data_IF_849521022479
#
_entry.id   IF_849521022479
#
_cell.length_a   1.000
_cell.length_b   1.000
_cell.length_c   1.000
_cell.angle_alpha   90.00
_cell.angle_beta   90.00
_cell.angle_gamma   90.00
#
_symmetry.space_group_name_H-M   'P 1'
#
loop_
_entity.id
_entity.type
_entity.pdbx_description
1 polymer ?
#
# COMPACT_ATOMS: atom_id res chain seq x y z
N UNK A 1 -17.11 22.35 -6.14
CA UNK A 1 -16.54 21.11 -5.78
C UNK A 1 -15.62 20.39 -7.27
N UNK A 2 -14.35 20.18 -7.54
CA UNK A 2 -14.01 19.54 -8.66
C UNK A 2 -14.03 18.32 -8.57
N UNK A 3 -14.52 17.40 -9.45
CA UNK A 3 -14.32 15.94 -8.97
C UNK A 3 -12.94 15.74 -9.22
N UNK A 4 -12.69 13.90 -8.90
CA UNK A 4 -10.78 13.63 -9.15
C UNK A 4 -11.11 12.94 -10.79
N UNK A 5 -9.66 13.66 -10.94
CA UNK A 5 -9.57 12.53 -11.87
C UNK A 5 -10.05 11.41 -11.98
N UNK A 6 -10.79 10.95 -13.61
CA UNK A 6 -11.27 9.65 -13.19
C UNK A 6 -10.15 8.72 -13.33
N UNK A 7 -8.53 8.81 -13.38
CA UNK A 7 -7.60 7.83 -13.51
C UNK A 7 -7.42 7.70 -12.25
N UNK A 8 -7.50 8.28 -10.89
CA UNK A 8 -7.28 8.66 -9.66
C UNK A 8 -8.29 7.39 -9.04
N UNK A 9 -9.46 7.43 -9.61
CA UNK A 9 -10.74 6.83 -9.25
C UNK A 9 -10.10 5.33 -9.72
N UNK A 10 -10.06 4.94 -10.93
CA UNK A 10 -9.77 3.55 -11.29
C UNK A 10 -8.59 3.14 -10.72
N UNK A 11 -7.92 4.03 -10.21
CA UNK A 11 -6.68 2.96 -9.38
C UNK A 11 -7.05 2.81 -8.06
N UNK A 12 -8.00 3.49 -7.65
CA UNK A 12 -8.14 2.98 -6.42
C UNK A 12 -9.58 1.66 -6.20
N UNK A 13 -10.35 1.54 -7.39
CA UNK A 13 -10.82 0.45 -7.64
C UNK A 13 -10.38 -0.19 -8.25
N UNK A 14 -9.42 -0.37 -8.58
CA UNK A 14 -8.34 -1.83 -9.06
C UNK A 14 -7.78 -1.78 -7.73
N UNK A 15 -7.26 -1.62 -6.73
CA UNK A 15 -6.77 -1.89 -5.98
C UNK A 15 -7.71 -2.81 -4.44
N UNK A 16 -9.29 -2.65 -4.79
CA UNK A 16 -10.43 -2.87 -4.39
C UNK A 16 -9.87 -4.74 -4.60
N UNK A 17 -9.81 -4.76 -6.18
CA UNK A 17 -9.88 -6.50 -6.42
C UNK A 17 -8.69 -6.70 -6.20
N UNK A 18 -7.26 -5.80 -5.80
CA UNK A 18 -6.03 -6.60 -5.42
C UNK A 18 -6.47 -6.97 -4.35
N UNK A 19 -6.91 -5.98 -2.83
CA UNK A 19 -6.84 -6.48 -1.61
C UNK A 19 -8.04 -7.68 -1.71
N UNK A 20 -9.29 -7.96 -2.17
CA UNK A 20 -10.02 -8.81 -2.09
C UNK A 20 -8.88 -10.44 -2.73
N UNK A 21 -8.61 -10.51 -3.57
CA UNK A 21 -7.56 -11.42 -4.37
C UNK A 21 -6.78 -11.92 -3.34
N UNK A 22 -6.28 -10.53 -2.66
CA UNK A 22 -4.99 -11.37 -1.27
C UNK A 22 -5.57 -11.34 0.10
N UNK A 23 -6.81 -11.65 0.60
CA UNK A 23 -8.06 -12.12 1.03
C UNK A 23 -7.74 -10.48 2.61
N UNK A 24 -7.10 -9.68 1.89
CA UNK A 24 -7.47 -8.00 2.75
C UNK A 24 -8.57 -7.70 2.67
N UNK A 25 -9.75 -8.34 3.07
CA UNK A 25 -11.47 -7.10 2.91
C UNK A 25 -11.14 -6.25 3.69
N UNK A 26 -10.82 -5.93 4.82
CA UNK A 26 -11.02 -4.84 5.18
C UNK A 26 -10.54 -3.40 4.66
N UNK A 27 -9.22 -3.85 4.48
CA UNK A 27 -8.78 -2.84 3.28
C UNK A 27 -9.11 -2.43 2.08
N UNK A 28 -9.94 -3.74 1.64
CA UNK A 28 -10.73 -3.37 0.32
C UNK A 28 -12.20 -2.68 0.24
N UNK A 29 -12.49 -2.47 1.39
CA UNK A 29 -13.46 -1.62 1.88
C UNK A 29 -13.55 -0.29 2.07
N UNK A 30 -12.46 0.05 2.65
CA UNK A 30 -11.79 1.14 2.80
C UNK A 30 -11.38 1.84 1.55
N UNK A 31 -10.81 1.10 0.70
CA UNK A 31 -10.67 1.33 -0.74
C UNK A 31 -11.77 1.77 -1.44
N UNK A 32 -12.96 0.97 -1.31
CA UNK A 32 -14.19 0.87 -1.90
C UNK A 32 -14.91 2.16 -1.21
N UNK A 33 -14.55 2.84 -0.36
CA UNK A 33 -15.15 3.79 0.31
C UNK A 33 -14.27 5.02 -0.15
N UNK A 34 -13.00 4.81 -0.22
CA UNK A 34 -12.18 6.28 -0.58
C UNK A 34 -12.49 6.12 -2.19
N UNK A 35 -12.85 5.31 -3.10
CA UNK A 35 -13.65 5.50 -4.38
C UNK A 35 -14.42 6.27 -4.44
N UNK A 36 -16.01 5.69 -3.61
CA UNK A 36 -16.85 6.55 -3.67
C UNK A 36 -16.44 8.34 -3.36
N UNK A 37 -15.96 8.37 -2.76
CA UNK A 37 -15.70 9.65 -2.15
C UNK A 37 -14.87 10.91 -2.96
N UNK A 38 -14.23 10.01 -3.88
CA UNK A 38 -13.31 10.48 -4.97
C UNK A 38 -14.12 11.06 -6.02
N UNK A 39 -15.35 10.02 -5.85
CA UNK A 39 -16.38 10.24 -7.69
C UNK A 39 -17.52 11.35 -6.72
N UNK A 40 -17.74 11.52 -5.46
CA UNK A 40 -18.71 12.54 -5.05
C UNK A 40 -17.30 14.17 -4.49
N UNK A 41 -16.29 13.70 -4.32
CA UNK A 41 -15.37 15.47 -4.35
C UNK A 41 -15.22 15.25 -3.06
N UNK A 42 -15.15 14.35 -2.36
CA UNK A 42 -15.00 14.45 -0.78
C UNK A 42 -13.89 14.78 -0.23
N UNK A 43 -13.50 14.60 0.72
CA UNK A 43 -11.78 14.79 2.10
C UNK A 43 -10.95 13.70 1.23
N UNK A 44 -11.28 12.61 0.59
CA UNK A 44 -10.40 11.93 -0.34
C UNK A 44 -9.64 12.69 -1.60
N UNK A 45 -10.75 13.20 -1.96
CA UNK A 45 -10.38 14.08 -3.01
C UNK A 45 -9.74 15.47 -3.20
N UNK A 46 -10.09 16.09 -1.71
CA UNK A 46 -9.30 17.07 -1.70
C UNK A 46 -8.13 16.72 -0.88
N UNK A 47 -7.87 15.88 -0.25
CA UNK A 47 -6.79 15.05 0.10
C UNK A 47 -5.60 15.25 -1.15
N UNK A 48 -6.20 14.48 -2.05
CA UNK A 48 -5.37 14.23 -3.14
C UNK A 48 -5.14 15.30 -4.52
N UNK A 49 -6.13 16.04 -4.46
CA UNK A 49 -6.24 17.08 -5.47
C UNK A 49 -4.90 17.78 -6.05
N UNK A 50 -3.81 17.67 -5.04
CA UNK A 50 -2.66 18.55 -5.59
C UNK A 50 -1.67 17.53 -6.31
N UNK A 51 -1.65 15.58 -5.94
CA UNK A 51 -0.96 15.22 -6.05
C UNK A 51 -0.82 14.93 -7.83
N UNK A 52 0.81 15.25 -8.32
CA UNK A 52 1.43 15.32 -9.48
C UNK A 52 1.78 14.43 -9.92
N UNK A 53 2.04 13.35 -9.21
CA UNK A 53 2.73 11.87 -9.39
C UNK A 53 1.42 10.88 -10.28
N UNK A 54 2.08 9.88 -10.91
CA UNK A 54 1.17 8.50 -11.63
C UNK A 54 0.35 7.98 -10.41
N UNK A 55 -0.78 7.96 -10.03
CA UNK A 55 -1.46 7.38 -9.25
C UNK A 55 -1.20 6.03 -9.07
N UNK A 56 -1.09 5.48 -10.59
CA UNK A 56 -0.73 3.70 -10.81
C UNK A 56 0.67 3.31 -9.83
N UNK A 57 1.60 4.31 -10.76
CA UNK A 57 3.11 3.66 -10.59
C UNK A 57 3.65 3.95 -8.94
N UNK A 58 3.25 5.14 -8.39
CA UNK A 58 3.46 5.70 -7.18
C UNK A 58 2.55 5.02 -5.97
N UNK A 59 1.39 3.85 -6.14
CA UNK A 59 0.89 3.93 -5.43
C UNK A 59 0.07 4.37 -4.52
N UNK A 60 -0.44 5.27 -5.33
CA UNK A 60 -1.57 6.47 -4.47
C UNK A 60 -2.35 5.67 -3.31
N UNK A 61 -3.30 4.93 -3.48
CA UNK A 61 -4.13 4.50 -2.45
C UNK A 61 -3.31 3.87 -1.58
N UNK A 62 -1.96 3.22 -1.46
CA UNK A 62 -1.71 2.36 -0.20
C UNK A 62 -0.95 3.68 0.12
N UNK A 63 -0.39 4.92 -0.31
CA UNK A 63 -0.15 6.26 0.31
C UNK A 63 -0.58 6.91 1.46
N UNK A 64 -2.31 7.09 0.73
CA UNK A 64 -3.35 7.65 1.45
C UNK A 64 -3.38 6.33 2.64
N UNK A 65 -3.56 5.16 2.53
CA UNK A 65 -4.13 4.33 3.99
C UNK A 65 -2.39 4.22 4.76
N UNK A 66 -1.37 4.10 4.24
CA UNK A 66 -0.13 4.13 4.99
C UNK A 66 0.09 5.94 6.06
N UNK A 67 -0.44 7.03 5.69
CA UNK A 67 -0.40 8.18 6.31
C UNK A 67 -1.87 7.70 7.24
N UNK A 68 -2.64 7.53 6.66
CA UNK A 68 -3.69 7.53 8.40
C UNK A 68 -3.35 6.49 8.85
N UNK A 69 -2.79 5.00 8.63
CA UNK A 69 -2.39 4.13 9.45
C UNK A 69 -1.55 4.85 10.50
N UNK A 70 -0.60 5.67 9.90
CA UNK A 70 0.39 6.18 10.91
C UNK A 70 -0.66 6.87 12.06
N UNK A 71 -1.76 8.12 12.21
CA UNK A 71 -2.21 8.42 13.10
C UNK A 71 -2.71 6.82 13.82
N UNK A 72 -3.17 6.08 13.91
CA UNK A 72 -3.24 5.08 14.30
C UNK A 72 -3.12 4.44 15.02
N UNK A 73 -1.54 3.69 14.62
CA UNK A 73 -0.18 3.53 15.39
C UNK A 73 0.02 4.49 16.43
N UNK A 74 -0.04 5.74 16.09
CA UNK A 74 0.36 7.01 17.18
C UNK A 74 -0.58 7.04 18.00
N UNK A 75 -1.54 6.57 18.13
CA UNK A 75 -2.97 6.96 18.83
C UNK A 75 -3.47 7.86 18.62
N UNK A 76 -3.77 8.61 17.36
CA UNK A 76 -4.05 10.05 17.17
C UNK A 76 -5.32 9.54 16.33
N UNK A 77 -5.73 8.75 16.23
CA UNK A 77 -7.25 8.43 15.86
C UNK A 77 -7.41 6.75 16.55
N UNK A 78 -7.76 7.22 17.58
CA UNK A 78 -8.53 5.96 18.32
C UNK A 78 -10.03 5.72 18.00
N UNK A 79 -10.82 6.84 17.48
CA UNK A 79 -12.12 5.72 17.12
C UNK A 79 -11.96 5.07 15.53
N UNK A 80 -11.04 5.17 14.70
CA UNK A 80 -10.68 4.23 13.82
C UNK A 80 -9.96 3.11 14.76
N UNK A 81 -8.59 3.11 15.46
CA UNK A 81 -7.93 2.42 15.72
C UNK A 81 -9.27 1.40 16.93
N UNK A 82 -9.92 1.44 17.11
CA UNK A 82 -11.45 0.41 17.84
C UNK A 82 -11.40 -0.22 16.48
N UNK A 83 -11.44 -0.11 15.54
CA UNK A 83 -12.30 -0.89 14.50
C UNK A 83 -11.31 -1.29 13.48
N UNK A 84 -9.89 -1.05 13.51
CA UNK A 84 -8.63 -1.34 12.79
C UNK A 84 -7.99 -2.85 13.33
N UNK A 85 -8.15 -3.91 12.36
CA UNK A 85 -7.20 -5.01 13.03
C UNK A 85 -6.16 -4.69 13.35
N UNK A 86 -5.51 -4.48 12.76
CA UNK A 86 -3.79 -4.81 12.68
C UNK A 86 -3.61 -4.06 14.21
N UNK A 87 -4.33 -2.92 14.75
CA UNK A 87 -4.27 -2.79 15.80
C UNK A 87 -4.79 -3.59 17.50
N UNK A 88 -5.66 -4.49 16.65
CA UNK A 88 -6.32 -5.22 18.04
C UNK A 88 -8.39 -4.90 18.30
N UNK A 89 -8.32 -3.55 17.03
CA UNK A 89 -9.65 -3.49 17.27
C UNK A 89 -10.55 -5.03 16.25
N UNK A 90 -11.60 -4.20 16.24
CA UNK A 90 -12.87 -5.00 15.70
C UNK A 90 -13.18 -4.66 14.56
N UNK A 91 -13.37 -4.92 13.16
CA UNK A 91 -13.60 -4.56 12.44
C UNK A 91 -15.39 -4.35 11.88
N UNK A 92 -15.94 -3.01 11.88
CA UNK A 92 -17.08 -2.88 11.33
C UNK A 92 -17.49 -2.52 10.32
N UNK A 93 -18.72 -2.54 9.56
CA UNK A 93 -18.45 -1.66 7.83
C UNK A 93 -20.13 -1.81 8.06
N UNK A 94 -20.91 -0.50 7.53
CA UNK A 94 -19.82 0.38 7.13
C UNK A 94 -18.87 1.76 8.25
N UNK A 95 -18.89 1.57 9.24
CA UNK A 95 -18.16 2.53 10.10
C UNK A 95 -16.82 2.60 10.05
N UNK A 96 -16.02 1.44 10.18
CA UNK A 96 -14.41 1.64 9.92
C UNK A 96 -14.25 2.50 8.56
N UNK A 97 -15.28 2.61 7.34
CA UNK A 97 -14.80 2.91 6.10
C UNK A 97 -14.77 4.17 6.24
N UNK A 98 -16.30 4.35 7.22
CA UNK A 98 -16.51 6.35 7.59
C UNK A 98 -15.70 6.69 8.26
N UNK A 99 -15.13 5.95 9.30
CA UNK A 99 -14.17 6.66 10.24
C UNK A 99 -12.76 6.79 9.58
N UNK A 100 -12.33 6.21 8.61
CA UNK A 100 -11.35 6.37 7.41
C UNK A 100 -11.23 7.69 7.00
N UNK A 101 -12.60 7.96 6.26
CA UNK A 101 -12.64 9.28 5.79
C UNK A 101 -12.62 10.48 6.46
N UNK A 102 -13.26 10.03 7.78
CA UNK A 102 -13.24 11.46 8.69
C UNK A 102 -12.39 11.74 9.58
N UNK A 103 -11.20 10.55 9.51
CA UNK A 103 -9.87 11.07 9.81
C UNK A 103 -9.32 11.75 9.04
N UNK A 104 -9.64 11.32 7.65
CA UNK A 104 -8.76 11.44 6.60
C UNK A 104 -9.40 13.37 6.18
N UNK A 105 -10.39 13.88 6.47
CA UNK A 105 -11.32 15.19 7.04
C UNK A 105 -10.64 16.03 7.48
N UNK A 106 -10.48 15.47 8.99
CA UNK A 106 -9.76 16.16 10.33
C UNK A 106 -8.59 16.28 10.05
N UNK A 107 -7.82 15.45 9.54
CA UNK A 107 -6.00 15.89 9.45
C UNK A 107 -5.32 16.10 7.98
N UNK A 108 -6.39 16.54 6.92
CA UNK A 108 -6.15 16.80 5.61
C UNK A 108 -4.96 17.66 5.65
N UNK A 109 -4.73 18.56 6.41
CA UNK A 109 -3.61 19.49 5.95
C UNK A 109 -2.19 18.56 6.39
N UNK A 110 -2.59 17.11 7.31
CA UNK A 110 -1.61 16.93 7.82
C UNK A 110 -1.00 15.90 7.13
N UNK A 111 -1.69 15.13 6.66
CA UNK A 111 -1.80 14.25 5.95
C UNK A 111 -1.40 14.18 4.85
N UNK A 112 -1.60 15.52 3.77
CA UNK A 112 -1.11 16.05 2.49
C UNK A 112 0.36 16.08 2.47
N UNK A 113 1.22 16.29 3.16
CA UNK A 113 2.74 16.28 2.85
C UNK A 113 3.10 14.65 3.02
N UNK A 114 2.28 14.00 3.76
CA UNK A 114 2.89 12.03 3.96
C UNK A 114 2.63 11.76 2.25
N UNK A 115 1.87 11.80 1.51
CA UNK A 115 1.44 11.42 0.46
C UNK A 115 3.26 11.77 -0.30
N UNK A 116 3.95 12.44 0.13
CA UNK A 116 5.03 12.58 -0.58
C UNK A 116 6.22 11.53 -0.47
N UNK A 117 5.87 10.65 0.92
CA UNK A 117 6.58 9.29 1.47
C UNK A 117 6.07 7.80 0.62
N UNK A 118 7.07 7.12 -0.43
CA UNK A 118 7.07 6.30 -0.77
C UNK A 118 6.44 5.25 -0.15
N UNK A 119 5.98 4.18 -0.44
CA UNK A 119 5.37 3.36 0.03
C UNK A 119 6.54 2.27 -0.40
N UNK A 120 7.41 1.08 0.80
CA UNK A 120 8.46 0.67 0.67
C UNK A 120 7.68 -0.88 0.21
N UNK A 121 7.94 -1.50 -1.41
CA UNK A 121 7.62 -2.74 -2.31
C UNK A 121 8.66 -3.82 -1.16
N UNK A 122 8.25 -4.82 0.02
CA UNK A 122 8.81 -5.81 0.47
C UNK A 122 8.02 -7.29 0.23
N UNK A 123 8.47 -7.39 -1.29
CA UNK A 123 7.58 -8.65 -1.90
C UNK A 123 8.55 -9.75 -2.35
N UNK A 124 8.30 -11.19 -1.41
CA UNK A 124 9.60 -12.19 -1.72
C UNK A 124 9.31 -12.60 -3.18
N UNK A 125 8.35 -12.79 -3.81
CA UNK A 125 8.82 -13.26 -5.23
C UNK A 125 9.46 -12.03 -5.95
N UNK A 126 9.62 -10.79 -5.59
CA UNK A 126 10.50 -10.26 -6.22
C UNK A 126 12.22 -10.92 -6.56
N UNK A 127 12.45 -11.83 -5.35
CA UNK A 127 13.31 -12.63 -5.55
C UNK A 127 13.78 -13.31 -6.47
N UNK A 128 12.40 -13.97 -7.11
CA UNK A 128 12.34 -14.83 -8.28
C UNK A 128 13.65 -14.19 -9.46
N UNK A 129 13.33 -12.64 -9.84
CA UNK A 129 14.51 -12.12 -10.56
C UNK A 129 15.72 -12.27 -10.13
N UNK A 130 15.97 -12.15 -8.65
CA UNK A 130 17.33 -12.07 -8.06
C UNK A 130 17.96 -12.80 -8.31
N UNK A 131 17.33 -14.60 -8.00
CA UNK A 131 17.98 -15.42 -8.21
C UNK A 131 18.92 -15.70 -9.53
N UNK A 132 18.32 -15.45 -10.44
CA UNK A 132 18.45 -15.59 -11.93
C UNK A 132 19.59 -14.57 -12.53
N UNK A 133 19.65 -13.48 -12.02
CA UNK A 133 20.94 -12.69 -12.29
C UNK A 133 21.52 -12.95 -11.78
N UNK A 134 21.81 -13.56 -10.16
CA UNK A 134 23.00 -14.16 -9.22
C UNK A 134 23.63 -15.58 -9.82
N UNK A 135 22.53 -16.36 -10.15
CA UNK A 135 23.08 -17.66 -10.91
C UNK A 135 24.20 -16.91 -12.10
N UNK A 136 23.77 -16.34 -12.56
CA UNK A 136 24.52 -16.00 -13.99
C UNK A 136 25.86 -15.14 -13.49
N UNK A 137 25.75 -14.33 -12.34
CA UNK A 137 27.05 -13.32 -11.98
C UNK A 137 28.06 -14.57 -11.22
N UNK A 138 27.55 -15.63 -10.72
CA UNK A 138 28.17 -16.64 -10.06
C UNK A 138 28.95 -17.70 -11.42
N UNK A 139 27.97 -18.17 -11.98
CA UNK A 139 28.46 -18.67 -13.55
C UNK A 139 29.80 -18.18 -13.89
N UNK A 140 29.79 -16.47 -14.44
CA UNK A 140 30.36 -15.72 -15.21
C UNK A 140 31.46 -15.51 -14.80
N UNK A 141 31.84 -15.55 -13.00
CA UNK A 141 32.89 -15.19 -12.21
C UNK A 141 33.18 -16.25 -11.46
N UNK A 142 32.91 -17.63 -11.12
CA UNK A 142 33.15 -18.08 -10.14
C UNK A 142 33.90 -18.19 -8.85
N UNK A 143 32.99 -17.23 -8.74
CA UNK A 143 33.60 -16.45 -6.74
C UNK A 143 32.03 -16.40 -6.20
N UNK A 144 32.00 -16.45 -4.85
CA UNK A 144 31.53 -16.19 -3.78
C UNK A 144 30.68 -14.83 -3.98
N UNK A 145 28.88 -14.67 -3.81
CA UNK A 145 28.33 -13.80 -3.97
C UNK A 145 27.94 -13.47 -2.25
N UNK A 146 27.76 -12.18 -2.27
CA UNK A 146 27.86 -11.23 -0.99
C UNK A 146 27.01 -9.98 -1.65
N UNK A 147 25.37 -9.94 -1.20
CA UNK A 147 24.30 -9.01 -1.23
C UNK A 147 24.53 -7.77 0.04
N UNK A 148 25.05 -6.79 -0.48
CA UNK A 148 24.51 -5.69 0.10
C UNK A 148 23.35 -4.08 -0.43
N UNK A 149 22.33 -4.47 0.01
CA UNK A 149 20.82 -3.76 -0.14
C UNK A 149 20.65 -2.50 0.58
N UNK A 150 20.91 -1.79 0.16
CA UNK A 150 20.30 -0.33 0.42
C UNK A 150 19.13 0.26 0.30
N UNK A 151 18.62 0.15 1.81
CA UNK A 151 17.06 0.21 1.82
C UNK A 151 16.51 -0.85 2.10
N UNK A 152 16.72 -1.84 2.44
CA UNK A 152 16.06 -3.52 2.29
C UNK A 152 14.69 -3.62 3.26
N UNK A 153 14.49 -2.02 3.78
CA UNK A 153 13.04 -2.71 4.89
C UNK A 153 13.12 -3.79 5.52
N UNK A 154 12.04 -4.67 5.60
CA UNK A 154 12.24 -6.28 6.38
C UNK A 154 13.44 -7.01 5.68
N UNK A 155 14.13 -6.45 4.80
CA UNK A 155 15.25 -7.30 4.62
C UNK A 155 14.87 -8.69 3.95
N UNK A 156 13.62 -8.96 3.40
CA UNK A 156 13.15 -9.99 2.59
C UNK A 156 14.15 -10.45 1.31
N UNK A 157 14.81 -9.56 0.79
CA UNK A 157 15.15 -10.16 -0.27
C UNK A 157 16.66 -9.95 -0.05
N UNK A 158 17.20 -9.68 0.97
CA UNK A 158 18.57 -11.04 1.44
C UNK A 158 18.35 -11.81 1.60
N UNK A 159 17.30 -12.51 1.87
CA UNK A 159 17.01 -14.07 2.02
C UNK A 159 16.95 -15.00 0.31
N UNK A 160 17.24 -13.86 -0.20
CA UNK A 160 16.94 -14.74 -1.26
C UNK A 160 17.23 -16.43 -1.52
N UNK A 161 18.74 -16.87 -0.97
CA UNK A 161 19.12 -18.44 -1.63
C UNK A 161 18.13 -18.69 -0.23
N UNK A 162 17.52 -18.31 0.54
CA UNK A 162 16.69 -18.90 1.38
C UNK A 162 15.11 -19.47 1.34
N UNK A 163 14.23 -18.93 -0.13
CA UNK A 163 13.36 -19.49 -0.62
C UNK A 163 13.20 -20.76 -1.46
N UNK A 164 12.03 -21.12 -1.14
CA UNK A 164 12.11 -22.03 -2.75
C UNK A 164 11.20 -21.57 -3.90
N UNK A 165 11.98 -22.04 -4.35
CA UNK A 165 11.82 -21.65 -6.30
C UNK A 165 10.78 -22.65 -6.84
N UNK A 166 9.47 -22.45 -7.11
CA UNK A 166 9.20 -23.13 -8.21
C UNK A 166 8.70 -23.07 -9.50
N UNK A 167 9.60 -23.18 -10.75
CA UNK A 167 9.60 -22.79 -11.53
C UNK A 167 8.05 -23.35 -12.79
N UNK A 168 7.32 -23.24 -13.01
CA UNK A 168 6.39 -23.89 -14.38
C UNK A 168 5.06 -22.95 -13.93
N UNK A 169 4.18 -23.25 -14.50
CA UNK A 169 2.64 -23.44 -14.31
C UNK A 169 2.35 -23.17 -12.78
N UNK A 170 2.63 -22.31 -12.13
CA UNK A 170 1.21 -22.11 -11.13
C UNK A 170 -0.07 -22.64 -11.32
N UNK A 171 -0.55 -23.57 -10.31
CA UNK A 171 -1.74 -24.27 -10.29
C UNK A 171 -2.47 -23.06 -9.39
#
# INVERSE_FOLDING_TARGET
MTRADPGVVEVFRRQVGACRAAGSEFTAQIFERCADDLEAGGPVARLVADFDGNPLLDALPQRVLGAVQTLVLTGEAPELAALHPAVGGTPRFPEAADAFVAVVERELERLRPELAHQVQTNEVRRAAGLLGGFLEVARETGLPLRVLEIGSSAGLLLFFDRYRYELGPHR
#
